data_IF_739679405460
#
_entry.id   IF_739679405460
#
_cell.length_a   1.000
_cell.length_b   1.000
_cell.length_c   1.000
_cell.angle_alpha   90.00
_cell.angle_beta   90.00
_cell.angle_gamma   90.00
#
_symmetry.space_group_name_H-M   'P 1'
#
loop_
_entity.id
_entity.type
_entity.pdbx_description
1 polymer ?
#
# COMPACT_ATOMS: atom_id res chain seq x y z
N UNK A 1 -19.95 -16.87 1.97
CA UNK A 1 -19.54 -15.48 2.60
C UNK A 1 -18.00 -15.62 1.55
N UNK A 2 -17.39 -16.37 1.40
CA UNK A 2 -16.35 -16.28 -0.12
C UNK A 2 -17.27 -15.37 -1.31
N UNK A 3 -18.45 -16.40 -2.15
CA UNK A 3 -18.92 -16.24 -2.98
C UNK A 3 -19.12 -14.80 -3.32
N UNK A 4 -19.07 -13.98 -2.42
CA UNK A 4 -19.03 -12.34 -2.57
C UNK A 4 -17.69 -11.34 -2.85
N UNK A 5 -16.52 -11.95 -1.95
CA UNK A 5 -15.25 -11.17 -2.89
C UNK A 5 -15.32 -11.92 -4.53
N UNK A 6 -14.80 -10.38 -5.48
CA UNK A 6 -14.23 -11.20 -6.70
C UNK A 6 -13.01 -11.72 -6.55
N UNK A 7 -12.72 -12.54 -7.19
CA UNK A 7 -11.22 -13.23 -7.13
C UNK A 7 -10.00 -12.14 -7.17
N UNK A 8 -10.32 -11.25 -7.69
CA UNK A 8 -9.49 -9.87 -7.66
C UNK A 8 -9.36 -9.38 -6.50
N UNK A 9 -10.08 -8.97 -5.55
CA UNK A 9 -10.08 -8.36 -4.63
C UNK A 9 -9.53 -9.62 -3.51
N UNK A 10 -9.71 -10.89 -3.27
CA UNK A 10 -9.09 -11.80 -2.86
C UNK A 10 -7.78 -11.93 -3.15
N UNK A 11 -7.34 -12.13 -4.57
CA UNK A 11 -5.93 -12.14 -5.13
C UNK A 11 -4.90 -11.16 -4.71
N UNK A 12 -5.51 -9.79 -4.62
CA UNK A 12 -4.84 -8.58 -4.00
C UNK A 12 -4.40 -8.52 -2.86
N UNK A 13 -5.72 -8.93 -1.93
CA UNK A 13 -5.10 -8.90 -0.48
C UNK A 13 -4.28 -10.28 0.06
N UNK A 14 -4.49 -11.19 -0.45
CA UNK A 14 -3.43 -12.35 0.05
C UNK A 14 -1.89 -11.70 -1.10
N UNK A 15 -1.71 -11.05 -2.05
CA UNK A 15 -0.61 -10.69 -2.42
C UNK A 15 -0.15 -9.65 -1.70
N UNK A 16 -1.10 -8.44 -1.17
CA UNK A 16 -0.63 -7.35 -0.36
C UNK A 16 -0.01 -7.54 1.25
N UNK A 17 -1.15 -9.08 1.61
CA UNK A 17 -0.39 -9.99 3.18
C UNK A 17 0.99 -10.33 2.92
N UNK A 18 1.33 -10.92 1.88
CA UNK A 18 2.46 -11.89 1.87
C UNK A 18 3.41 -11.13 1.60
N UNK A 19 3.57 -10.07 0.91
CA UNK A 19 4.49 -9.02 0.34
C UNK A 19 4.60 -7.72 1.72
N UNK A 20 3.50 -7.60 2.91
CA UNK A 20 4.10 -7.53 3.83
C UNK A 20 5.07 -7.56 4.64
N UNK A 21 5.57 -9.10 4.37
CA UNK A 21 6.88 -10.15 4.97
C UNK A 21 7.90 -9.27 4.71
N UNK A 22 8.65 -9.07 3.72
CA UNK A 22 9.85 -8.58 3.09
C UNK A 22 9.80 -7.39 3.34
N UNK A 23 8.56 -6.74 3.64
CA UNK A 23 8.38 -4.88 3.95
C UNK A 23 9.02 -4.40 5.36
N UNK A 24 8.41 -5.32 6.01
CA UNK A 24 8.94 -5.72 7.32
C UNK A 24 10.26 -6.22 7.59
N UNK A 25 10.78 -6.99 7.54
CA UNK A 25 11.52 -8.32 7.52
C UNK A 25 13.05 -7.66 7.08
N UNK A 26 12.82 -6.46 6.13
CA UNK A 26 14.27 -6.16 5.45
C UNK A 26 13.75 -4.46 5.57
N UNK A 27 12.89 -3.98 6.51
CA UNK A 27 12.41 -2.72 6.61
C UNK A 27 14.12 -1.93 7.00
N UNK A 28 14.20 -0.77 6.22
CA UNK A 28 15.53 0.19 6.41
C UNK A 28 14.95 1.84 6.49
N UNK A 29 16.24 2.14 7.15
CA UNK A 29 15.87 3.88 7.33
C UNK A 29 15.67 4.90 6.15
N UNK A 30 16.35 4.38 5.13
CA UNK A 30 16.44 4.81 4.00
C UNK A 30 15.45 4.55 3.06
N UNK A 31 14.70 3.55 3.43
CA UNK A 31 13.32 3.33 2.72
C UNK A 31 11.82 3.33 3.28
N UNK A 32 11.92 4.16 4.79
CA UNK A 32 10.73 4.19 5.61
C UNK A 32 9.60 4.48 5.51
N UNK A 33 10.13 5.42 4.09
CA UNK A 33 8.48 6.55 3.26
C UNK A 33 7.83 5.00 2.19
N UNK A 34 8.76 4.37 1.62
CA UNK A 34 8.29 2.54 1.09
C UNK A 34 7.68 2.28 1.92
N UNK A 35 8.08 1.42 2.91
CA UNK A 35 7.44 0.85 3.98
C UNK A 35 5.70 1.20 4.81
N UNK A 36 5.97 2.97 4.78
CA UNK A 36 5.32 3.26 5.07
C UNK A 36 3.74 3.53 4.03
N UNK A 37 4.28 3.72 2.82
CA UNK A 37 3.13 3.55 1.51
C UNK A 37 2.67 2.31 1.62
N UNK A 38 3.24 0.55 1.54
CA UNK A 38 3.06 -0.15 1.89
C UNK A 38 2.04 -0.54 2.95
N UNK A 39 2.28 -0.40 3.77
CA UNK A 39 1.41 -0.64 5.52
C UNK A 39 0.45 0.37 4.81
N UNK A 40 0.25 1.26 4.20
CA UNK A 40 -0.99 1.98 4.01
C UNK A 40 -1.81 1.24 2.95
N UNK A 41 -1.14 0.93 2.25
CA UNK A 41 -1.63 -0.22 0.94
C UNK A 41 -2.53 -1.47 1.67
N UNK A 42 -1.80 -1.96 2.62
CA UNK A 42 -2.43 -3.03 3.45
C UNK A 42 -3.52 -2.78 3.69
N UNK A 43 -3.69 -1.29 4.49
CA UNK A 43 -4.66 -1.17 5.32
C UNK A 43 -5.93 -0.91 4.52
N UNK A 44 -5.74 -0.39 3.34
CA UNK A 44 -6.87 0.22 2.50
C UNK A 44 -7.35 -1.26 1.82
N UNK A 45 -6.29 -2.32 1.98
CA UNK A 45 -7.05 -3.37 0.74
C UNK A 45 -7.51 -3.88 2.04
N UNK A 46 -7.50 -4.61 3.45
CA UNK A 46 -8.03 -5.07 4.43
C UNK A 46 -9.25 -4.21 4.73
N UNK A 47 -9.31 -2.74 5.05
CA UNK A 47 -10.25 -2.21 5.36
C UNK A 47 -11.71 -2.46 3.77
N UNK A 48 -11.21 -2.28 2.55
CA UNK A 48 -12.27 -2.49 1.64
C UNK A 48 -12.49 -4.02 1.59
N UNK A 49 -12.29 -4.94 2.05
CA UNK A 49 -12.59 -6.21 1.74
C UNK A 49 -13.43 -6.27 3.41
N UNK A 50 -12.70 -6.19 4.12
CA UNK A 50 -13.77 -5.94 5.48
C UNK A 50 -15.40 -5.49 4.97
N UNK A 51 -15.29 -4.39 4.52
CA UNK A 51 -16.30 -3.29 3.94
C UNK A 51 -16.91 -4.30 3.48
N UNK A 52 -16.70 -4.51 2.42
CA UNK A 52 -17.38 -5.69 1.12
C UNK A 52 -18.23 -7.07 1.86
N UNK A 53 -17.49 -7.27 3.40
CA UNK A 53 -17.82 -8.85 3.82
C UNK A 53 -18.94 -8.39 4.63
N UNK A 54 -18.53 -7.22 5.04
CA UNK A 54 -19.89 -7.01 6.55
C UNK A 54 -21.34 -5.98 6.58
N UNK A 55 -20.47 -4.97 5.33
CA UNK A 55 -21.64 -3.86 4.91
C UNK A 55 -21.45 -3.49 3.34
N UNK A 56 -21.42 -4.49 2.39
CA UNK A 56 -21.35 -4.59 1.22
C UNK A 56 -20.45 -3.52 0.63
N UNK A 57 -20.92 -2.10 -0.28
CA UNK A 57 -19.79 -1.66 -1.11
C UNK A 57 -20.47 -0.05 -0.90
N UNK A 58 -21.21 0.38 0.43
CA UNK A 58 -22.15 1.79 0.77
C UNK A 58 -19.92 2.70 0.83
N UNK A 59 -19.38 2.41 1.39
CA UNK A 59 -18.00 3.13 1.44
C UNK A 59 -16.76 2.80 -0.16
N UNK A 60 -16.91 1.93 -0.28
CA UNK A 60 -16.06 1.55 -1.11
C UNK A 60 -15.51 2.19 -1.83
N UNK A 61 -15.85 3.19 -2.92
CA UNK A 61 -15.01 4.24 -3.63
C UNK A 61 -14.34 4.62 -2.43
N UNK A 62 -14.61 5.80 -1.76
CA UNK A 62 -14.13 6.45 -0.22
C UNK A 62 -12.79 5.82 -0.10
N UNK A 63 -13.24 4.52 0.54
CA UNK A 63 -12.19 3.52 1.66
C UNK A 63 -11.29 3.22 0.03
N UNK A 64 -11.66 3.08 -1.17
CA UNK A 64 -10.96 2.85 -2.08
C UNK A 64 -10.10 4.06 -2.47
N UNK A 65 -10.32 5.09 -2.97
CA UNK A 65 -10.00 6.27 -2.96
C UNK A 65 -9.07 7.03 -2.13
N UNK A 66 -9.49 6.57 -0.42
CA UNK A 66 -8.75 7.30 0.19
C UNK A 66 -7.57 6.34 0.74
N UNK A 67 -7.78 5.07 1.14
CA UNK A 67 -6.57 3.90 1.46
C UNK A 67 -5.65 3.90 0.50
N UNK A 68 -6.09 3.19 -0.88
CA UNK A 68 -5.68 3.24 -2.23
C UNK A 68 -4.49 4.40 -2.39
N UNK A 69 -5.48 5.28 -2.82
CA UNK A 69 -4.64 6.65 -2.87
C UNK A 69 -4.15 7.36 -2.08
N UNK A 70 -4.06 7.13 -0.72
CA UNK A 70 -2.63 7.78 0.13
C UNK A 70 -1.52 7.18 -0.25
N UNK A 71 -1.61 5.65 -0.21
CA UNK A 71 -1.01 4.52 -0.07
C UNK A 71 0.25 4.58 -1.95
N UNK A 72 -0.43 5.42 -2.60
CA UNK A 72 0.03 5.75 -4.11
C UNK A 72 0.70 7.40 -3.52
N UNK A 73 0.62 8.04 -3.27
CA UNK A 73 0.37 9.34 -3.05
C UNK A 73 1.76 9.68 -1.96
N UNK A 74 1.84 8.42 -1.00
CA UNK A 74 3.02 8.23 -0.57
C UNK A 74 4.40 7.56 -1.06
N UNK A 75 3.60 6.24 -1.73
CA UNK A 75 5.01 5.81 -2.91
C UNK A 75 5.40 6.48 -3.82
N UNK A 76 4.54 8.06 -4.54
CA UNK A 76 5.09 8.72 -5.15
C UNK A 76 6.46 9.78 -4.18
N UNK A 77 6.14 10.33 -3.43
CA UNK A 77 6.72 10.91 -2.16
C UNK A 77 8.29 10.06 -1.96
N UNK A 78 8.03 8.89 -1.80
CA UNK A 78 9.16 7.93 -1.44
C UNK A 78 10.10 7.90 -2.65
N UNK A 79 9.35 7.56 -3.83
CA UNK A 79 10.59 7.76 -5.24
C UNK A 79 10.58 9.18 -5.37
N UNK A 80 10.16 10.14 -5.58
CA UNK A 80 10.85 11.71 -5.30
C UNK A 80 12.21 12.08 -4.60
N UNK A 81 11.63 11.56 -3.23
CA UNK A 81 12.68 11.98 -2.00
C UNK A 81 14.48 10.76 -2.79
N UNK A 82 13.96 9.58 -2.62
CA UNK A 82 14.88 8.95 -3.27
C UNK A 82 15.51 9.46 -4.58
N UNK A 83 14.98 9.45 -5.88
CA UNK A 83 15.38 10.05 -6.67
C UNK A 83 16.23 11.66 -6.33
N UNK A 84 16.04 12.20 -5.82
CA UNK A 84 16.77 13.54 -5.36
C UNK A 84 17.80 13.38 -4.12
N UNK A 85 17.85 12.13 -3.48
CA UNK A 85 18.81 12.04 -2.72
C UNK A 85 20.06 10.98 -3.82
N UNK A 86 19.62 10.19 -4.47
CA UNK A 86 20.65 9.50 -5.52
C UNK A 86 21.62 11.14 -6.64
N UNK A 87 20.42 12.22 -6.77
CA UNK A 87 21.10 12.83 -7.35
C UNK A 87 22.23 13.34 -6.87
N UNK A 88 21.88 14.32 -5.59
CA UNK A 88 22.86 15.10 -4.74
C UNK A 88 24.02 13.96 -4.36
N UNK A 89 23.99 12.96 -4.00
CA UNK A 89 24.95 12.09 -3.50
C UNK A 89 26.00 11.46 -4.59
N UNK A 90 25.29 12.07 -6.00
CA UNK A 90 26.34 11.68 -7.24
C UNK A 90 27.22 13.43 -7.48
N UNK A 91 26.65 14.56 -7.11
CA UNK A 91 27.38 15.75 -7.17
C UNK A 91 28.65 16.06 -6.47
N UNK A 92 28.61 15.35 -5.39
CA UNK A 92 29.89 14.92 -4.63
C UNK A 92 30.90 14.10 -4.44
N UNK A 93 31.19 13.29 -5.36
CA UNK A 93 32.08 12.39 -5.85
C UNK A 93 32.87 12.75 -6.79
#
# INVERSE_FOLDING_TARGET
MLANLSPLEVTALAVALVGLIPVITQYRDETKLFAAGYVMLVIGIVATNVEALFLGSVLNFVEHAVGIGLAGVTFFAAAYIRRKNVIKGGEGS
#
